data_IF_273505195231
#
_entry.id   IF_273505195231
#
_cell.length_a   1.000
_cell.length_b   1.000
_cell.length_c   1.000
_cell.angle_alpha   90.00
_cell.angle_beta   90.00
_cell.angle_gamma   90.00
#
_symmetry.space_group_name_H-M   'P 1'
#
loop_
_entity.id
_entity.type
_entity.pdbx_description
1 polymer ?
#
# COMPACT_ATOMS: atom_id res chain seq x y z
N UNK A 1 13.78 -2.56 8.40
CA UNK A 1 13.76 -1.97 7.43
C UNK A 1 13.19 -3.45 6.52
N UNK A 2 12.08 -3.60 6.55
CA UNK A 2 11.35 -4.78 5.29
C UNK A 2 11.10 -3.78 3.84
N UNK A 3 11.27 -4.41 2.68
CA UNK A 3 11.31 -4.48 1.51
C UNK A 3 10.46 -4.26 0.54
N UNK A 4 9.06 -3.73 -0.30
CA UNK A 4 7.95 -3.99 -0.65
C UNK A 4 8.06 -3.64 -1.99
N UNK A 5 7.65 -4.14 -2.55
CA UNK A 5 7.34 -4.46 -4.21
C UNK A 5 6.33 -4.00 -4.35
N UNK A 6 6.29 -3.21 -5.06
CA UNK A 6 4.23 -2.49 -5.18
C UNK A 6 4.26 -2.53 -6.84
N UNK A 7 3.37 -3.05 -7.88
CA UNK A 7 3.41 -3.18 -9.02
C UNK A 7 1.77 -2.35 -9.08
N UNK A 8 1.90 -1.36 -9.58
CA UNK A 8 0.37 -0.48 -9.90
C UNK A 8 -0.45 -0.99 -10.95
N UNK A 9 -1.62 -0.52 -11.00
CA UNK A 9 -2.55 -0.86 -12.22
C UNK A 9 -1.77 -0.76 -13.75
N UNK A 10 -0.80 0.31 -13.98
CA UNK A 10 -0.15 0.50 -14.98
C UNK A 10 0.93 -0.67 -15.33
N UNK A 11 1.01 -1.55 -14.62
CA UNK A 11 2.11 -2.42 -14.80
C UNK A 11 3.70 -2.36 -14.24
N UNK A 12 3.85 -0.63 -13.28
CA UNK A 12 5.06 0.22 -12.90
C UNK A 12 5.17 -0.85 -11.53
N UNK A 13 6.43 -1.06 -11.70
CA UNK A 13 7.28 -1.61 -10.55
C UNK A 13 8.00 -0.81 -9.83
N UNK A 14 7.67 -0.22 -8.53
CA UNK A 14 8.32 0.32 -7.44
C UNK A 14 8.85 -0.61 -6.34
N UNK A 15 10.32 -0.16 -6.01
CA UNK A 15 10.70 -0.89 -4.83
C UNK A 15 10.81 0.08 -3.31
N UNK A 16 10.19 -0.04 -2.36
CA UNK A 16 10.31 0.85 -1.46
C UNK A 16 10.86 -0.23 0.07
N UNK A 17 11.47 1.27 0.45
CA UNK A 17 12.10 0.77 2.08
C UNK A 17 11.27 1.38 2.67
N UNK A 18 10.67 0.21 4.04
CA UNK A 18 9.32 0.41 4.65
C UNK A 18 9.71 0.27 6.15
N UNK A 19 9.28 1.22 7.06
CA UNK A 19 9.36 0.69 8.49
C UNK A 19 8.60 -0.50 8.94
N UNK A 20 9.25 -0.74 9.86
CA UNK A 20 8.87 -2.05 10.76
C UNK A 20 7.53 -1.59 11.88
N UNK A 21 6.38 -2.20 11.43
CA UNK A 21 5.31 -2.46 12.61
C UNK A 21 4.19 -1.41 11.40
N UNK A 22 4.93 -1.11 10.22
CA UNK A 22 3.60 -0.61 9.30
C UNK A 22 2.59 -1.71 8.53
N UNK A 23 1.33 -1.06 8.25
CA UNK A 23 0.51 -2.19 7.83
C UNK A 23 1.05 -2.23 6.23
N UNK A 24 0.52 -3.19 4.98
CA UNK A 24 0.79 -2.75 3.58
C UNK A 24 0.36 -1.60 3.33
N UNK A 25 -0.97 -1.85 3.51
CA UNK A 25 -1.84 -0.42 3.11
C UNK A 25 -1.48 1.23 3.43
N UNK A 26 -0.73 1.18 4.68
CA UNK A 26 -0.11 2.70 5.27
C UNK A 26 1.05 2.75 3.93
N UNK A 27 2.25 2.02 4.21
CA UNK A 27 3.22 1.68 3.57
C UNK A 27 3.04 1.74 2.08
N UNK A 28 1.94 1.70 1.55
CA UNK A 28 1.58 2.12 -0.04
C UNK A 28 0.97 3.44 0.11
N UNK A 29 0.09 3.66 0.69
CA UNK A 29 0.10 5.70 0.88
C UNK A 29 0.94 6.51 1.27
N UNK A 30 1.65 6.00 2.17
CA UNK A 30 2.96 6.94 2.96
C UNK A 30 3.83 7.42 1.76
N UNK A 31 3.93 5.91 0.48
CA UNK A 31 4.60 5.97 -0.20
C UNK A 31 4.29 7.44 -1.74
N UNK A 32 2.67 7.47 -1.35
CA UNK A 32 2.62 8.07 -2.73
C UNK A 32 1.61 7.63 -3.96
N UNK A 33 1.59 6.15 -3.10
CA UNK A 33 0.78 5.27 -4.52
C UNK A 33 -1.25 5.43 -4.15
N UNK A 34 -1.78 6.86 -4.44
CA UNK A 34 -2.47 7.20 -3.95
C UNK A 34 -3.87 6.32 -4.64
N UNK A 35 -3.77 5.44 -5.76
CA UNK A 35 -4.81 4.84 -6.38
C UNK A 35 -4.99 3.58 -5.25
N UNK A 36 -4.85 3.55 -3.95
CA UNK A 36 -4.50 2.92 -3.28
C UNK A 36 -5.53 3.52 -1.88
N UNK A 37 -7.32 3.26 -2.49
CA UNK A 37 -8.16 4.61 -1.22
C UNK A 37 -8.15 4.31 -0.33
N UNK A 38 -7.81 3.05 0.45
CA UNK A 38 -8.62 2.61 1.61
C UNK A 38 -9.71 3.67 2.66
N UNK A 39 -10.33 3.66 1.99
CA UNK A 39 -11.86 4.39 2.77
C UNK A 39 -12.29 4.28 3.76
N UNK A 40 -12.28 3.03 4.70
CA UNK A 40 -12.04 2.67 6.40
C UNK A 40 -10.94 2.83 6.97
N UNK A 41 -9.75 3.72 6.41
CA UNK A 41 -8.50 3.95 7.33
C UNK A 41 -7.89 2.68 7.87
N UNK A 42 -8.03 1.61 7.17
CA UNK A 42 -7.31 0.09 7.67
C UNK A 42 -8.82 -0.59 8.87
N UNK A 43 -9.45 -0.37 9.05
CA UNK A 43 -10.61 -0.40 10.06
C UNK A 43 -11.33 -2.12 9.57
N UNK A 44 -10.92 -2.75 8.18
CA UNK A 44 -11.38 -3.73 7.65
C UNK A 44 -12.71 -3.71 7.73
N UNK A 45 -13.44 -2.87 7.12
CA UNK A 45 -14.99 -2.14 6.87
C UNK A 45 -15.04 -1.99 5.09
N UNK A 46 -14.11 -1.79 4.00
CA UNK A 46 -14.28 -0.81 2.81
C UNK A 46 -13.89 -1.94 1.66
N UNK A 47 -12.92 -3.02 1.78
CA UNK A 47 -12.12 -3.80 0.91
C UNK A 47 -11.21 -2.95 -0.66
N UNK A 48 -11.57 -1.32 0.08
CA UNK A 48 -10.74 -0.67 -1.13
C UNK A 48 -8.99 -1.01 -0.78
N UNK A 49 -8.71 -1.68 0.11
CA UNK A 49 -7.00 -1.83 0.23
C UNK A 49 -6.55 -3.08 -0.59
N UNK A 50 -7.18 -3.48 -1.18
CA UNK A 50 -7.47 -4.77 -1.62
C UNK A 50 -6.16 -4.69 -2.54
N UNK A 51 -5.18 -5.58 -2.68
CA UNK A 51 -4.15 -6.30 -3.60
C UNK A 51 -3.85 -7.79 -3.90
N UNK A 52 -3.17 -8.25 -5.14
CA UNK A 52 -2.67 -9.38 -5.40
C UNK A 52 -1.57 -9.88 -5.36
#
# INVERSE_FOLDING_TARGET
MPRLVVTNREGETSEISVGDGLTVMEAIRDNGFDELLALCGGCCSCATCHVH
#
